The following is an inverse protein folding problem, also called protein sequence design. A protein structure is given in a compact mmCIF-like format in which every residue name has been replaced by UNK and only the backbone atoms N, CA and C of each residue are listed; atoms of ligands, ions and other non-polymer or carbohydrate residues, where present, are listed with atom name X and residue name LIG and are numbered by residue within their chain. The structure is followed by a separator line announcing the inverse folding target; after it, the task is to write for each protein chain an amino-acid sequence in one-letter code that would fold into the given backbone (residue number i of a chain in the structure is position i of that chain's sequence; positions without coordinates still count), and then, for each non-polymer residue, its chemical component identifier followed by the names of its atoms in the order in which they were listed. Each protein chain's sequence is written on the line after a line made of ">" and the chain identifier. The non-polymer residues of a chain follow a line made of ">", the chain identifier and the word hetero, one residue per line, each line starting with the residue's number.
data_IF_796896171606
#
_entry.id   IF_796896171606
#
_cell.length_a   1.000
_cell.length_b   1.000
_cell.length_c   1.000
_cell.angle_alpha   90.00
_cell.angle_beta   90.00
_cell.angle_gamma   90.00
#
_symmetry.space_group_name_H-M   'P 1'
#
loop_
_entity.id
_entity.type
_entity.pdbx_description
1 polymer ?
#
# COMPACT_ATOMS: atom_id res chain seq x y z
N UNK A 1 17.99 11.43 -0.04
CA UNK A 1 17.41 10.49 0.16
C UNK A 1 16.38 10.03 -0.73
N UNK A 2 16.10 8.86 -0.20
CA UNK A 2 15.48 7.55 -1.52
C UNK A 2 14.33 7.86 -1.16
N UNK A 3 13.29 8.49 -2.28
CA UNK A 3 12.12 9.08 -2.89
C UNK A 3 11.44 7.74 -3.51
N UNK A 4 10.50 7.28 -3.03
CA UNK A 4 9.43 6.63 -3.63
C UNK A 4 7.87 7.20 -3.43
N UNK A 5 7.59 6.96 -4.88
CA UNK A 5 5.98 7.56 -4.84
C UNK A 5 5.43 7.18 -5.68
N UNK A 6 3.43 6.65 -5.89
CA UNK A 6 3.07 7.18 -6.80
C UNK A 6 2.27 8.42 -6.96
N UNK A 7 2.62 8.77 -8.38
CA UNK A 7 2.13 9.88 -8.84
C UNK A 7 0.77 9.62 -9.37
N UNK A 8 -0.55 10.16 -9.05
CA UNK A 8 -2.16 9.83 -9.36
C UNK A 8 -2.12 10.68 -10.89
N UNK A 9 -1.85 12.11 -11.14
CA UNK A 9 -1.85 13.16 -12.14
C UNK A 9 -1.32 12.40 -13.01
N UNK A 10 0.49 11.90 -13.38
CA UNK A 10 1.10 10.93 -14.37
C UNK A 10 0.36 9.44 -14.52
N UNK A 11 -0.19 8.79 -13.38
CA UNK A 11 -0.45 7.63 -13.81
C UNK A 11 1.08 6.68 -13.68
N UNK A 12 2.15 6.96 -13.22
CA UNK A 12 3.19 6.50 -12.53
C UNK A 12 3.95 6.12 -11.30
N UNK A 13 4.61 5.07 -11.10
CA UNK A 13 5.43 4.80 -9.69
C UNK A 13 6.81 5.41 -10.00
N UNK A 14 7.29 6.17 -9.27
CA UNK A 14 8.56 6.33 -9.28
C UNK A 14 9.57 5.56 -7.98
N UNK A 15 10.24 4.82 -8.56
CA UNK A 15 11.24 3.79 -7.74
C UNK A 15 12.91 3.95 -7.90
N UNK A 16 13.35 4.57 -7.17
CA UNK A 16 14.74 4.65 -7.30
C UNK A 16 15.35 3.03 -7.63
N UNK A 17 17.06 2.85 -8.02
CA UNK A 17 17.61 1.42 -8.34
C UNK A 17 17.88 0.93 -7.13
N UNK A 18 17.51 -0.21 -7.36
CA UNK A 18 17.30 -1.65 -6.54
C UNK A 18 18.67 -1.47 -5.98
N UNK A 19 19.43 -1.56 -5.97
CA UNK A 19 20.68 -1.55 -5.31
C UNK A 19 20.72 -0.12 -4.16
N UNK A 20 20.10 0.77 -4.03
CA UNK A 20 19.83 1.72 -3.06
C UNK A 20 19.07 0.93 -2.32
N UNK A 21 18.26 0.25 -2.05
CA UNK A 21 17.91 -0.46 -0.96
C UNK A 21 18.45 -1.54 -0.36
N UNK A 22 18.31 -1.94 1.00
CA UNK A 22 18.99 -2.78 2.26
C UNK A 22 18.76 -4.25 1.01
N UNK A 23 17.77 -4.63 0.90
CA UNK A 23 17.56 -6.21 -0.03
C UNK A 23 16.94 -5.74 -0.99
N UNK A 24 16.37 -6.86 -1.95
CA UNK A 24 15.41 -7.09 -3.28
C UNK A 24 14.10 -7.03 -2.44
N UNK A 25 14.06 -7.58 -1.53
CA UNK A 25 12.74 -8.02 -0.67
C UNK A 25 11.95 -6.74 0.41
N UNK A 26 13.02 -5.69 0.85
CA UNK A 26 13.01 -4.22 0.90
C UNK A 26 12.24 -3.28 -0.45
N UNK A 27 13.09 -3.53 -1.58
CA UNK A 27 12.60 -3.09 -2.85
C UNK A 27 11.05 -3.47 -3.42
N UNK A 28 11.22 -4.75 -3.23
CA UNK A 28 9.89 -5.67 -4.41
C UNK A 28 8.27 -5.05 -2.40
N UNK A 29 8.66 -4.97 -1.39
CA UNK A 29 7.63 -4.39 -0.56
C UNK A 29 7.13 -3.01 -0.69
N UNK A 30 8.49 -2.07 -0.58
CA UNK A 30 8.12 -1.05 -1.13
C UNK A 30 7.60 -0.81 -2.78
N UNK A 31 8.19 -1.31 -3.71
CA UNK A 31 7.10 -1.10 -4.59
C UNK A 31 5.53 -1.63 -5.11
N UNK A 32 5.65 -2.75 -4.11
CA UNK A 32 4.20 -3.75 -3.52
C UNK A 32 3.19 -2.09 -3.41
N UNK A 33 3.53 -1.48 -2.42
CA UNK A 33 3.07 -0.58 -1.23
C UNK A 33 2.67 0.65 -2.58
N UNK A 34 3.93 0.71 -3.52
CA UNK A 34 3.34 2.13 -4.66
C UNK A 34 2.39 1.79 -5.29
N UNK A 35 2.62 0.39 -5.77
CA UNK A 35 1.95 -0.28 -6.84
C UNK A 35 0.38 -0.67 -6.42
N UNK A 36 -0.05 -0.76 -5.02
CA UNK A 36 -1.19 -0.77 -4.15
C UNK A 36 -1.88 0.50 -4.21
N UNK A 37 -1.17 1.62 -4.22
CA UNK A 37 -1.19 2.98 -4.19
C UNK A 37 -1.94 3.38 -6.07
N UNK A 38 -1.27 2.76 -6.70
CA UNK A 38 -1.37 2.84 -8.15
C UNK A 38 -2.98 2.66 -8.29
N UNK A 39 -3.04 1.12 -8.34
CA UNK A 39 -4.49 0.32 -8.30
C UNK A 39 -5.88 1.60 -8.09
N UNK A 40 -5.71 2.46 -6.93
CA UNK A 40 -7.24 2.89 -7.00
C UNK A 40 -7.13 4.51 -7.71
N UNK A 41 -6.47 4.65 -8.70
CA UNK A 41 -6.77 5.29 -9.86
C UNK A 41 -8.01 5.28 -10.58
N UNK A 42 -8.65 6.52 -10.93
CA UNK A 42 -9.86 6.31 -11.36
C UNK A 42 -9.81 5.10 -12.44
N UNK A 43 -9.11 5.32 -13.29
CA UNK A 43 -9.21 4.12 -14.77
C UNK A 43 -9.27 2.76 -14.29
N UNK A 44 -9.02 2.74 -12.66
CA UNK A 44 -8.77 0.96 -12.02
C UNK A 44 -9.78 1.00 -11.13
N UNK A 45 -9.70 0.63 -9.21
CA UNK A 45 -10.73 0.60 -8.79
C UNK A 45 -10.98 2.19 -8.20
N UNK A 46 -10.82 3.10 -8.67
CA UNK A 46 -11.60 4.16 -8.82
C UNK A 46 -11.57 5.00 -6.88
N UNK A 47 -10.31 4.38 -5.64
CA UNK A 47 -10.56 4.34 -4.62
C UNK A 47 -10.69 6.12 -4.09
N UNK A 48 -11.54 6.71 -3.60
CA UNK A 48 -11.18 8.19 -2.89
C UNK A 48 -9.86 7.99 -2.23
N UNK A 49 -9.31 9.35 -2.29
CA UNK A 49 -8.34 9.89 -1.63
C UNK A 49 -6.69 9.42 -2.47
N UNK A 50 -7.35 8.70 -3.67
CA UNK A 50 -6.02 8.63 -4.81
C UNK A 50 -6.03 9.82 -5.12
N UNK A 51 -7.04 10.29 -6.35
CA UNK A 51 -6.97 11.58 -7.12
C UNK A 51 -7.88 12.65 -6.77
N UNK A 52 -8.04 12.63 -5.22
CA UNK A 52 -8.34 14.16 -4.85
C UNK A 52 -7.32 14.39 -4.46
N UNK A 53 -6.98 15.62 -4.39
CA UNK A 53 -6.25 17.10 -3.65
C UNK A 53 -6.34 16.71 -2.19
N UNK A 54 -6.43 16.01 -1.29
CA UNK A 54 -6.25 15.82 0.08
C UNK A 54 -4.54 16.24 0.65
N UNK A 55 -4.77 17.17 1.36
CA UNK A 55 -3.28 17.07 2.39
C UNK A 55 -2.85 16.17 2.79
N UNK A 56 -1.69 16.38 2.53
CA UNK A 56 -1.02 14.86 3.76
C UNK A 56 -0.99 14.97 5.16
N UNK A 57 -2.02 13.82 5.56
CA UNK A 57 -2.16 13.87 6.97
C UNK A 57 -3.79 13.88 7.02
N UNK A 58 -4.11 14.65 6.05
CA UNK A 58 -6.00 14.49 5.94
C UNK A 58 -6.49 12.92 6.37
N UNK A 59 -7.59 12.88 7.07
CA UNK A 59 -7.98 11.81 7.52
C UNK A 59 -8.61 10.58 6.01
N UNK A 60 -8.96 11.07 4.84
CA UNK A 60 -8.79 10.29 3.78
C UNK A 60 -7.33 9.55 2.84
N UNK A 61 -6.54 10.86 3.54
CA UNK A 61 -4.77 10.28 2.84
C UNK A 61 -4.62 8.91 3.84
N UNK A 62 -5.00 9.03 4.95
CA UNK A 62 -4.84 8.06 6.32
C UNK A 62 -5.27 6.63 6.22
N UNK A 63 -6.17 6.89 5.37
CA UNK A 63 -7.13 5.38 5.42
C UNK A 63 -6.08 4.88 3.79
N UNK A 64 -6.36 5.46 2.49
CA UNK A 64 -5.68 4.79 1.66
C UNK A 64 -3.99 4.65 1.77
N UNK A 65 -2.79 5.02 2.82
CA UNK A 65 -1.86 4.58 3.18
C UNK A 65 -1.91 3.08 3.77
N UNK A 66 -3.22 3.42 4.89
CA UNK A 66 -3.26 1.62 5.39
C UNK A 66 -3.31 0.97 4.51
N UNK A 67 -4.67 0.86 3.51
CA UNK A 67 -4.80 0.44 2.37
C UNK A 67 -3.92 -0.22 1.44
N UNK A 68 -2.89 0.24 1.13
CA UNK A 68 -1.55 0.66 0.97
C UNK A 68 -0.60 -0.64 1.53
N UNK A 69 -0.16 -0.43 2.91
CA UNK A 69 0.41 -1.16 3.50
C UNK A 69 -0.41 -2.29 3.35
N UNK A 70 -1.61 -2.98 3.46
CA UNK A 70 -2.07 -4.05 3.84
C UNK A 70 -1.91 -4.74 2.39
N UNK A 71 -1.90 -4.25 1.28
CA UNK A 71 -1.80 -4.38 0.38
C UNK A 71 -0.40 -4.75 -0.22
N UNK A 72 0.42 -4.03 0.14
CA UNK A 72 2.11 -4.51 0.31
C UNK A 72 2.12 -5.76 0.94
N UNK A 73 1.67 -5.82 2.24
CA UNK A 73 2.00 -7.48 2.83
C UNK A 73 1.15 -8.58 2.62
N UNK A 74 -0.30 -7.84 1.60
CA UNK A 74 -0.37 -9.41 0.83
C UNK A 74 0.44 -9.95 0.03
N UNK A 75 0.72 -9.22 -0.60
CA UNK A 75 1.83 -9.65 -2.22
C UNK A 75 2.64 -9.95 -1.55
N UNK A 76 3.33 -9.27 -0.19
CA UNK A 76 4.91 -9.91 -0.01
C UNK A 76 4.57 -11.43 0.47
N UNK A 77 3.41 -11.58 1.33
CA UNK A 77 3.18 -13.05 1.73
C UNK A 77 2.36 -14.04 0.43
N UNK A 78 2.07 -13.29 -0.48
CA UNK A 78 1.77 -14.12 -2.17
C UNK A 78 3.15 -14.75 -2.26
N UNK A 79 4.06 -13.46 -2.49
CA UNK A 79 5.01 -13.98 -3.46
C UNK A 79 6.31 -14.77 -2.22
N UNK A 80 6.09 -15.06 -1.06
CA UNK A 80 6.89 -15.41 -0.14
C UNK A 80 7.98 -14.75 0.47
N UNK A 81 7.85 -13.44 0.34
CA UNK A 81 9.47 -12.64 0.78
C UNK A 81 8.75 -11.69 2.09
N UNK A 82 7.56 -12.49 2.68
CA UNK A 82 7.19 -11.85 3.96
C UNK A 82 8.48 -11.85 5.01
N UNK A 83 8.96 -12.93 4.80
CA UNK A 83 10.12 -13.40 6.19
C UNK A 83 10.62 -12.20 6.58
N UNK A 84 11.20 -11.44 5.34
CA UNK A 84 12.03 -10.30 4.96
C UNK A 84 11.27 -9.31 5.70
N UNK A 85 10.05 -8.54 5.60
CA UNK A 85 9.48 -7.51 5.76
C UNK A 85 8.01 -7.79 6.94
N UNK A 86 8.20 -8.61 7.21
CA UNK A 86 6.79 -9.11 8.37
C UNK A 86 7.22 -8.44 9.87
N UNK A 87 8.18 -7.90 10.27
CA UNK A 87 8.76 -7.10 11.51
C UNK A 87 8.45 -5.62 11.35
N UNK A 88 8.84 -5.29 10.14
CA UNK A 88 8.62 -3.81 9.33
C UNK A 88 6.72 -3.78 9.38
N UNK A 89 5.79 -4.83 8.54
CA UNK A 89 4.41 -4.80 8.29
C UNK A 89 3.67 -4.74 9.58
N UNK A 90 4.44 -5.90 10.88
CA UNK A 90 3.74 -6.35 11.71
C UNK A 90 4.14 -4.54 12.12
N UNK A 91 4.94 -3.96 12.97
CA UNK A 91 4.98 -2.60 13.33
C UNK A 91 4.56 -1.96 13.09
N UNK A 92 4.15 -1.98 11.77
CA UNK A 92 3.18 -0.64 10.88
C UNK A 92 1.98 -0.79 11.02
N UNK A 93 1.14 -1.91 10.89
CA UNK A 93 -0.09 -2.82 11.02
C UNK A 93 -0.22 -2.15 12.91
N UNK A 94 0.66 -2.67 13.97
CA UNK A 94 0.52 -2.15 15.42
C UNK A 94 0.32 -0.52 15.53
N UNK A 95 1.17 0.14 14.91
CA UNK A 95 0.82 2.04 14.90
C UNK A 95 0.41 1.93 14.30
N UNK A 96 -0.34 1.33 13.16
CA UNK A 96 -1.96 1.92 12.80
C UNK A 96 -2.92 1.73 13.58
N UNK A 97 -2.97 -0.10 14.33
CA UNK A 97 -4.18 -0.02 15.64
C UNK A 97 -4.32 1.12 16.33
N UNK A 98 -3.31 1.31 16.94
CA UNK A 98 -3.16 2.37 17.77
C UNK A 98 -3.76 3.60 17.30
N UNK A 99 -3.20 4.70 16.23
CA UNK A 99 -3.45 5.23 15.77
C UNK A 99 -5.34 5.60 15.45
N UNK A 100 -5.38 4.24 15.25
CA UNK A 100 -6.96 4.47 14.33
C UNK A 100 -7.82 3.99 15.81
N UNK A 101 -7.37 4.33 17.22
CA UNK A 101 -8.37 4.32 18.39
C UNK A 101 -8.94 2.51 18.29
N UNK A 102 -8.48 1.49 17.89
CA UNK A 102 -9.30 0.44 17.87
C UNK A 102 -10.72 0.25 16.98
N UNK A 103 -10.81 1.04 16.28
CA UNK A 103 -12.04 1.20 14.97
C UNK A 103 -11.88 0.24 14.16
N UNK A 104 -12.44 -1.07 14.57
CA UNK A 104 -12.77 -2.48 13.70
C UNK A 104 -13.05 -2.56 12.43
N UNK A 105 -14.14 -1.31 12.51
CA UNK A 105 -14.85 -1.43 11.13
C UNK A 105 -13.53 -1.14 9.95
N UNK A 106 -13.02 0.30 10.27
CA UNK A 106 -12.06 0.65 9.35
C UNK A 106 -10.49 -0.47 9.20
N UNK A 107 -10.39 -0.97 9.77
CA UNK A 107 -9.71 -1.94 9.37
C UNK A 107 -10.25 -3.35 8.46
N UNK A 108 -11.77 -3.89 8.91
CA UNK A 108 -12.25 -4.74 7.54
C UNK A 108 -12.03 -4.00 6.26
N UNK A 109 -12.32 -2.56 6.41
CA UNK A 109 -13.15 -1.64 4.83
C UNK A 109 -11.66 -1.93 4.40
N UNK A 110 -10.55 -1.48 5.09
CA UNK A 110 -9.02 -1.36 4.16
C UNK A 110 -8.46 -2.55 4.31
N UNK A 111 -9.04 -3.72 4.99
CA UNK A 111 -8.34 -5.15 4.11
C UNK A 111 -9.44 -5.59 2.85
N UNK A 112 -10.53 -5.63 2.86
CA UNK A 112 -11.39 -5.54 1.75
C UNK A 112 -10.27 -4.52 0.32
N UNK A 113 -10.34 -3.43 0.64
CA UNK A 113 -9.95 -2.38 -0.54
C UNK A 113 -8.23 -2.98 -0.71
N UNK A 114 -7.79 -3.25 -0.08
CA UNK A 114 -6.28 -3.71 0.01
C UNK A 114 -6.02 -5.59 -0.92
N UNK A 115 -7.55 -5.98 -0.10
CA UNK A 115 -7.47 -7.38 -1.40
C UNK A 115 -8.15 -7.44 -2.87
N UNK A 116 -8.86 -6.64 -2.61
CA UNK A 116 -9.38 -6.11 -4.24
C UNK A 116 -8.13 -5.51 -5.26
N UNK A 117 -6.91 -4.48 -4.37
CA UNK A 117 -5.81 -3.77 -5.01
C UNK A 117 -4.90 -5.22 -5.41
N UNK A 118 -4.97 -5.81 -4.51
CA UNK A 118 -3.53 -7.09 -4.74
C UNK A 118 -4.15 -8.27 -5.73
N UNK A 119 -5.79 -8.35 -5.89
CA UNK A 119 -6.03 -9.31 -6.90
C UNK A 119 -5.78 -8.87 -8.26
N UNK A 120 -6.19 -7.32 -8.15
CA UNK A 120 -6.24 -6.60 -9.19
C UNK A 120 -4.71 -6.19 -10.02
N UNK A 121 -3.24 -6.68 -8.97
CA UNK A 121 -1.98 -6.42 -9.35
C UNK A 121 -1.49 -8.02 -9.73
N UNK A 122 -2.63 -9.26 -9.09
CA UNK A 122 -1.50 -10.25 -9.32
C UNK A 122 -3.03 -10.89 -10.58
N UNK A 123 -4.10 -10.40 -10.83
CA UNK A 123 -4.89 -10.32 -12.11
C UNK A 123 -5.64 -11.75 -11.76
N UNK A 124 -5.79 -12.00 -10.49
CA UNK A 124 -7.19 -12.57 -9.87
C UNK A 124 -8.42 -12.43 -10.18
N UNK A 125 -9.40 -13.00 -10.34
CA UNK A 125 -10.99 -12.51 -10.60
C UNK A 125 -10.80 -13.96 -9.61
N UNK A 126 -12.16 -13.46 -8.05
CA UNK A 126 -12.62 -14.26 -7.39
C UNK A 126 -14.13 -14.11 -7.57
#
# INVERSE_FOLDING_TARGET
>A
MIITFYRPSADFINMPQIETFVSSEEYYSTLFHEATHATGHEKRLNRQGITESAPFGAPCYSKEEFVAEMGAAFLCGFTGIDYATIDNSASYIQGWLSKLRNDRKLVILSAAQAQKAANYILNISL
#
